data_IF_584748932215
#
_entry.id   IF_584748932215
#
_cell.length_a   1.000
_cell.length_b   1.000
_cell.length_c   1.000
_cell.angle_alpha   90.00
_cell.angle_beta   90.00
_cell.angle_gamma   90.00
#
_symmetry.space_group_name_H-M   'P 1'
#
loop_
_entity.id
_entity.type
_entity.pdbx_description
1 polymer ?
#
# COMPACT_ATOMS: atom_id res chain seq x y z
N UNK A 1 6.40 9.29 -6.09
CA UNK A 1 5.40 10.34 -7.04
C UNK A 1 4.52 10.87 -6.77
N UNK A 2 3.72 10.17 -5.71
CA UNK A 2 2.07 11.03 -4.66
C UNK A 2 2.81 11.96 -3.68
N UNK A 3 3.79 11.49 -3.14
CA UNK A 3 4.78 12.49 -1.82
C UNK A 3 5.37 14.00 -2.90
N UNK A 4 5.36 14.21 -4.28
CA UNK A 4 6.35 14.68 -5.14
C UNK A 4 4.89 15.64 -5.94
N UNK A 5 3.62 15.27 -5.37
CA UNK A 5 2.56 15.75 -6.25
C UNK A 5 1.97 15.51 -7.47
N UNK A 6 2.94 14.34 -8.00
CA UNK A 6 3.58 13.83 -9.41
C UNK A 6 1.85 12.68 -9.66
N UNK A 7 1.48 12.08 -8.32
CA UNK A 7 0.04 11.09 -8.41
C UNK A 7 -0.93 11.31 -7.73
N UNK A 8 -1.97 11.15 -7.99
CA UNK A 8 -3.19 11.52 -7.34
C UNK A 8 -3.63 10.45 -5.77
N UNK A 9 -2.73 9.45 -5.62
CA UNK A 9 -2.71 7.91 -5.02
C UNK A 9 -1.56 7.50 -5.36
N UNK A 10 -1.54 6.23 -4.09
CA UNK A 10 -0.33 5.24 -4.03
C UNK A 10 -0.88 3.81 -4.50
N UNK A 11 -0.10 2.90 -5.47
CA UNK A 11 -0.64 1.85 -5.55
C UNK A 11 -0.40 0.78 -4.63
N UNK A 12 -1.35 -0.22 -4.69
CA UNK A 12 -0.62 -1.31 -3.49
C UNK A 12 -1.11 -2.42 -4.28
N UNK A 13 -0.23 -3.52 -3.85
CA UNK A 13 -0.60 -5.24 -4.63
C UNK A 13 -0.92 -5.67 -2.97
N UNK A 14 -1.91 -6.76 -3.33
CA UNK A 14 -2.26 -7.44 -2.30
C UNK A 14 -2.93 -9.11 -2.76
N UNK A 15 -2.97 -9.89 -1.73
CA UNK A 15 -2.71 -11.24 -2.40
C UNK A 15 -4.48 -11.47 -3.29
N UNK A 16 -4.21 -11.95 -4.28
CA UNK A 16 -5.37 -12.28 -4.79
C UNK A 16 -6.65 -13.37 -4.13
N UNK A 17 -6.60 -13.89 -3.40
CA UNK A 17 -7.37 -14.69 -3.12
C UNK A 17 -8.39 -13.74 -1.76
N UNK A 18 -7.83 -12.75 -1.53
CA UNK A 18 -9.03 -11.47 -1.21
C UNK A 18 -10.05 -11.01 -1.75
N UNK A 19 -9.93 -11.18 -2.95
CA UNK A 19 -11.00 -11.04 -4.21
C UNK A 19 -11.01 -9.79 -4.30
N UNK A 20 -10.61 -8.71 -3.48
CA UNK A 20 -10.69 -7.10 -3.20
C UNK A 20 -10.47 -6.90 -4.87
N UNK A 21 -12.02 -5.93 -4.97
CA UNK A 21 -12.04 -4.73 -6.15
C UNK A 21 -10.69 -4.49 -6.21
N UNK A 22 -10.69 -4.01 -8.10
CA UNK A 22 -9.77 -2.87 -8.62
C UNK A 22 -10.35 -1.92 -7.85
N UNK A 23 -9.16 -0.92 -7.23
CA UNK A 23 -9.44 0.40 -6.87
C UNK A 23 -9.57 0.51 -5.17
N UNK A 24 -9.86 -0.77 -4.54
CA UNK A 24 -10.41 -0.82 -3.12
C UNK A 24 -9.49 0.24 -2.73
N UNK A 25 -10.04 0.94 -1.82
CA UNK A 25 -9.31 2.27 -1.21
C UNK A 25 -8.87 1.70 0.02
N UNK A 26 -7.77 1.83 0.68
CA UNK A 26 -6.84 1.16 2.08
C UNK A 26 -6.52 2.56 2.15
N UNK A 27 -6.82 2.65 3.90
CA UNK A 27 -5.87 3.27 4.51
C UNK A 27 -5.08 2.97 5.27
N UNK A 28 -3.69 3.64 5.50
CA UNK A 28 -2.43 3.27 6.27
C UNK A 28 -2.18 4.25 7.46
N UNK A 29 -2.71 4.46 8.68
CA UNK A 29 -2.48 5.36 9.56
C UNK A 29 -1.44 5.60 10.02
N UNK A 30 -0.34 4.67 9.78
CA UNK A 30 0.82 5.23 10.36
C UNK A 30 1.56 6.09 8.93
N UNK A 31 1.55 5.75 8.21
CA UNK A 31 1.97 6.19 7.15
C UNK A 31 1.60 8.00 6.62
N UNK A 32 -0.35 7.91 6.86
CA UNK A 32 -0.20 9.26 7.01
C UNK A 32 -0.04 9.67 8.20
N UNK A 33 0.87 9.33 9.21
CA UNK A 33 1.34 10.14 10.55
C UNK A 33 2.64 10.11 10.44
N UNK A 34 3.44 9.31 9.31
CA UNK A 34 4.87 9.95 8.91
C UNK A 34 4.91 10.78 8.35
N UNK A 35 3.98 10.82 7.01
CA UNK A 35 4.23 12.32 6.15
C UNK A 35 3.43 13.13 6.51
N UNK A 36 2.46 13.43 7.82
CA UNK A 36 1.75 14.19 7.89
C UNK A 36 0.59 14.87 7.18
N UNK A 37 0.30 13.47 6.22
CA UNK A 37 -0.71 14.18 5.03
C UNK A 37 -1.62 12.81 5.02
N UNK A 38 -2.75 12.88 4.34
CA UNK A 38 -3.63 11.87 3.77
C UNK A 38 -2.74 11.19 2.66
N UNK A 39 -3.25 9.99 2.29
CA UNK A 39 -2.42 9.30 1.39
C UNK A 39 -3.35 8.58 1.10
N UNK A 40 -4.32 8.56 -0.49
CA UNK A 40 -4.77 7.31 -0.79
C UNK A 40 -3.79 6.40 -1.53
N UNK A 41 -4.33 5.22 -0.28
CA UNK A 41 -3.90 3.73 -1.50
C UNK A 41 -4.73 3.46 -2.47
N UNK A 42 -4.52 2.18 -3.40
CA UNK A 42 -5.52 1.38 -3.99
C UNK A 42 -4.67 0.52 -4.38
N UNK A 43 -5.40 -0.45 -3.93
CA UNK A 43 -5.40 -1.93 -4.37
C UNK A 43 -5.56 -1.88 -6.04
N UNK A 44 -4.69 -2.32 -7.20
CA UNK A 44 -4.21 -2.36 -8.35
C UNK A 44 -3.80 -3.22 -9.29
N UNK A 45 -3.09 -3.91 -8.19
CA UNK A 45 -2.95 -5.56 -8.08
C UNK A 45 -2.63 -5.99 -7.60
N UNK A 46 -2.74 -7.37 -8.04
CA UNK A 46 -2.72 -8.77 -6.99
C UNK A 46 -2.42 -9.82 -7.93
N UNK A 47 -1.00 -10.16 -7.03
CA UNK A 47 0.23 -11.02 -7.82
C UNK A 47 0.21 -12.42 -7.25
N UNK A 48 1.00 -13.76 -8.34
CA UNK A 48 1.36 -14.89 -7.15
C UNK A 48 2.33 -14.70 -6.26
N UNK A 49 2.84 -13.78 -6.09
CA UNK A 49 4.00 -13.01 -5.09
C UNK A 49 3.26 -13.05 -3.88
N UNK A 50 2.25 -12.69 -3.71
CA UNK A 50 1.20 -12.59 -2.84
C UNK A 50 0.22 -13.44 -2.34
N UNK A 51 0.66 -14.24 -2.93
CA UNK A 51 -0.79 -15.74 -2.84
C UNK A 51 -1.02 -15.91 -1.32
N UNK A 52 -1.73 -16.57 -0.80
CA UNK A 52 -2.02 -16.98 0.34
C UNK A 52 -1.19 -15.94 1.63
N UNK A 53 -1.47 -15.08 1.63
CA UNK A 53 -0.75 -14.08 2.50
C UNK A 53 -2.28 -13.53 2.72
N UNK A 54 -2.93 -13.46 2.36
CA UNK A 54 -4.23 -12.69 3.04
C UNK A 54 -3.84 -11.23 3.38
N UNK A 55 -4.35 -10.57 4.64
CA UNK A 55 -4.24 -9.64 5.03
C UNK A 55 -2.92 -9.29 5.48
N UNK A 56 -2.05 -10.20 5.84
CA UNK A 56 -0.70 -10.03 6.69
C UNK A 56 0.16 -9.84 5.61
N UNK A 57 0.21 -9.31 4.51
CA UNK A 57 1.41 -8.42 3.45
C UNK A 57 0.44 -7.78 2.54
N UNK A 58 1.18 -6.37 2.55
CA UNK A 58 0.90 -5.74 0.89
C UNK A 58 2.29 -5.08 0.55
N UNK A 59 2.07 -4.86 -0.51
CA UNK A 59 3.17 -4.43 -1.29
C UNK A 59 3.02 -2.51 -1.54
N UNK A 60 3.95 -1.89 -1.20
CA UNK A 60 3.44 -0.53 -1.56
C UNK A 60 4.59 0.55 -2.85
N UNK A 61 3.54 0.62 -3.69
CA UNK A 61 4.71 1.07 -4.71
C UNK A 61 5.63 2.14 -4.34
N UNK A 62 6.76 2.04 -4.15
CA UNK A 62 7.72 3.29 -4.00
C UNK A 62 8.30 3.46 -4.91
N UNK A 63 9.04 4.68 -4.93
CA UNK A 63 10.01 5.03 -5.94
C UNK A 63 11.20 4.68 -6.80
N UNK A 64 11.64 4.18 -5.17
CA UNK A 64 13.40 3.39 -5.37
C UNK A 64 13.19 2.48 -4.39
N UNK A 65 14.17 1.29 -4.42
CA UNK A 65 14.39 0.59 -3.63
C UNK A 65 14.72 0.53 -2.38
N UNK A 66 15.67 1.54 -2.80
CA UNK A 66 16.48 2.64 -1.11
C UNK A 66 14.93 3.20 -0.22
N UNK A 67 13.98 3.42 -0.87
CA UNK A 67 12.72 4.13 -0.63
C UNK A 67 11.86 2.33 0.09
N UNK A 68 12.06 1.56 -0.02
CA UNK A 68 11.03 0.80 0.21
C UNK A 68 11.98 0.00 0.98
N UNK A 69 13.05 0.37 1.30
CA UNK A 69 13.86 -0.17 3.19
C UNK A 69 12.95 0.24 4.29
N UNK A 70 12.10 1.50 3.87
CA UNK A 70 11.81 1.76 5.33
C UNK A 70 11.18 1.39 6.37
N UNK A 71 11.29 1.57 7.43
CA UNK A 71 10.83 0.19 8.58
C UNK A 71 9.08 0.82 8.19
N UNK A 72 8.51 2.00 8.75
CA UNK A 72 7.28 2.11 8.53
C UNK A 72 6.44 1.46 7.25
N UNK A 73 7.37 1.20 5.75
CA UNK A 73 7.30 0.79 4.93
C UNK A 73 7.00 -0.92 5.10
N UNK A 74 8.01 -1.68 5.31
CA UNK A 74 8.44 -3.00 5.86
C UNK A 74 7.88 -3.49 6.87
N UNK A 75 7.40 -2.71 7.71
CA UNK A 75 7.14 -2.90 9.30
C UNK A 75 5.47 -3.34 9.16
N UNK A 76 5.14 -3.63 10.78
CA UNK A 76 4.11 -4.08 11.21
C UNK A 76 2.97 -2.75 10.60
N UNK A 77 2.17 -2.71 9.54
CA UNK A 77 1.05 -1.81 9.53
C UNK A 77 -0.33 -2.41 9.97
N UNK A 78 -1.32 -0.96 9.79
CA UNK A 78 -2.67 -1.34 10.12
C UNK A 78 -3.72 -0.93 8.94
N UNK A 79 -4.25 -2.22 8.03
CA UNK A 79 -4.94 -1.87 7.03
C UNK A 79 -6.38 -1.60 7.29
N UNK A 80 -7.21 -0.30 6.66
CA UNK A 80 -8.17 -0.25 7.22
C UNK A 80 -8.51 0.12 5.77
N UNK A 81 -9.67 -0.64 5.02
CA UNK A 81 -10.37 -1.22 4.03
C UNK A 81 -12.11 0.02 4.00
N UNK A 82 -12.35 0.45 2.93
CA UNK A 82 -13.63 1.26 2.80
C UNK A 82 -14.24 0.72 1.76
#
# INVERSE_FOLDING_TARGET
>A
DFLDGKASWVSVAMDRYLHLPYGTHVCIPELNHKYHRVIPFRVVDTGSAFSHKGYGRIDICTRSQHDSYDNTINGHITLVFH
#
